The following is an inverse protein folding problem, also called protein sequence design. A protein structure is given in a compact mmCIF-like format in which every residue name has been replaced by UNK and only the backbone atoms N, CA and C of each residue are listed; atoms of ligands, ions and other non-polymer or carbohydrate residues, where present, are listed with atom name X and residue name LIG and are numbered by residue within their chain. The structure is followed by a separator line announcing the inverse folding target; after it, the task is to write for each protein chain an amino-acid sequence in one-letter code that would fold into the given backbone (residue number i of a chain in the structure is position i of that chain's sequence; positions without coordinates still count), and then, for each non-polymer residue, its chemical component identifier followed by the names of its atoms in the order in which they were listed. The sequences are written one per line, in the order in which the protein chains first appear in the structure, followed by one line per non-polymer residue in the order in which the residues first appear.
data_IF_591630681904
#
_entry.id   IF_591630681904
#
_cell.length_a   1.000
_cell.length_b   1.000
_cell.length_c   1.000
_cell.angle_alpha   90.00
_cell.angle_beta   90.00
_cell.angle_gamma   90.00
#
_symmetry.space_group_name_H-M   'P 1'
#
loop_
_entity.id
_entity.type
_entity.pdbx_description
1 polymer ?
#
# COMPACT_ATOMS: atom_id res chain seq x y z
N UNK A 1 -25.27 12.32 4.48
CA UNK A 1 -25.19 11.72 3.03
C UNK A 1 -24.07 12.26 1.90
N UNK A 2 -23.45 11.65 2.20
CA UNK A 2 -22.42 12.24 1.08
C UNK A 2 -22.46 11.97 -0.60
N UNK A 3 -22.32 12.85 -1.48
CA UNK A 3 -22.57 12.54 -2.82
C UNK A 3 -21.50 13.39 -3.72
N UNK A 4 -21.44 13.16 -5.22
CA UNK A 4 -20.44 13.34 -5.92
C UNK A 4 -20.78 14.60 -7.48
N UNK A 5 -20.52 15.61 -6.90
CA UNK A 5 -20.94 16.22 -8.15
C UNK A 5 -21.05 15.92 -9.64
N UNK A 6 -21.44 16.68 -10.10
CA UNK A 6 -21.83 16.18 -11.84
C UNK A 6 -22.87 15.35 -12.06
N UNK A 7 -23.88 15.41 -11.21
CA UNK A 7 -25.38 14.37 -11.07
C UNK A 7 -24.97 13.09 -11.21
N UNK A 8 -25.68 12.51 -11.96
CA UNK A 8 -26.00 10.77 -11.48
C UNK A 8 -25.28 10.20 -13.14
N UNK A 9 -25.25 10.62 -14.04
CA UNK A 9 -24.35 9.82 -15.17
C UNK A 9 -23.01 9.05 -14.21
N UNK A 10 -21.94 10.33 -14.35
CA UNK A 10 -21.06 9.54 -13.68
C UNK A 10 -20.69 8.12 -12.77
N UNK A 11 -22.13 8.25 -11.92
CA UNK A 11 -22.25 7.15 -11.31
C UNK A 11 -22.79 5.71 -12.21
N UNK A 12 -23.50 5.79 -13.06
CA UNK A 12 -23.68 4.57 -14.04
C UNK A 12 -22.36 4.43 -15.60
N UNK A 13 -21.98 5.46 -16.11
CA UNK A 13 -21.09 5.05 -17.01
C UNK A 13 -19.82 4.33 -16.34
N UNK A 14 -18.86 5.16 -15.20
CA UNK A 14 -18.06 4.54 -14.76
C UNK A 14 -18.03 3.25 -14.60
N UNK A 15 -16.99 2.51 -14.85
CA UNK A 15 -16.41 1.11 -14.84
C UNK A 15 -15.88 0.64 -13.02
N UNK A 16 -14.84 1.71 -12.99
CA UNK A 16 -14.62 1.72 -11.14
C UNK A 16 -14.80 2.82 -10.91
N UNK A 17 -14.90 2.92 -9.96
CA UNK A 17 -15.56 3.99 -8.68
C UNK A 17 -14.32 3.69 -7.21
N UNK A 18 -13.60 4.63 -7.28
CA UNK A 18 -13.03 5.05 -5.67
C UNK A 18 -13.13 5.96 -5.14
N UNK A 19 -13.37 5.99 -3.55
CA UNK A 19 -13.17 6.32 -2.39
C UNK A 19 -11.94 6.84 -1.67
N UNK A 20 -11.26 7.90 -1.96
CA UNK A 20 -9.97 8.24 -1.20
C UNK A 20 -10.05 8.84 -0.05
N UNK A 21 -9.82 8.22 0.86
CA UNK A 21 -9.75 9.36 2.75
C UNK A 21 -8.78 8.79 2.90
N UNK A 22 -8.64 10.83 3.52
CA UNK A 22 -7.46 10.65 4.22
C UNK A 22 -7.50 9.81 5.81
N UNK A 23 -6.59 9.18 6.54
CA UNK A 23 -6.61 8.41 7.83
C UNK A 23 -6.18 8.82 8.88
N UNK A 24 -4.61 8.96 8.43
CA UNK A 24 -3.61 9.62 9.42
C UNK A 24 -2.76 10.26 8.92
N UNK A 25 -2.05 11.43 9.17
CA UNK A 25 -0.91 12.32 8.99
C UNK A 25 0.17 11.21 9.59
N UNK A 26 1.21 10.99 8.42
CA UNK A 26 2.59 10.74 8.93
C UNK A 26 3.60 11.73 9.24
N UNK A 27 4.12 11.91 10.70
CA UNK A 27 4.64 12.52 10.92
C UNK A 27 6.12 12.14 10.86
N UNK A 28 7.01 12.78 10.53
CA UNK A 28 8.37 12.60 10.97
C UNK A 28 9.29 13.39 12.13
N UNK A 29 11.11 13.50 11.88
CA UNK A 29 11.51 14.16 12.95
C UNK A 29 11.15 15.77 12.87
N UNK A 30 10.88 15.90 11.64
CA UNK A 30 10.82 17.26 11.18
C UNK A 30 9.41 18.15 10.73
N UNK A 31 8.30 17.44 11.28
CA UNK A 31 7.17 17.23 11.08
C UNK A 31 6.48 16.44 10.29
N UNK A 32 5.34 16.73 9.28
CA UNK A 32 4.36 16.07 9.08
C UNK A 32 5.50 15.94 7.90
N UNK A 33 5.23 14.52 7.05
CA UNK A 33 6.11 14.36 6.28
C UNK A 33 4.74 13.57 5.37
N UNK A 34 3.63 13.27 5.58
CA UNK A 34 2.85 12.74 4.40
C UNK A 34 1.29 12.05 5.12
N UNK A 35 0.56 11.70 4.62
CA UNK A 35 -0.55 11.32 4.79
C UNK A 35 -0.57 9.30 4.25
N UNK A 36 -1.07 8.46 5.65
CA UNK A 36 -1.73 7.63 4.99
C UNK A 36 -3.38 7.39 4.52
N UNK A 37 -3.75 6.55 3.50
CA UNK A 37 -4.82 6.71 2.83
C UNK A 37 -5.23 5.71 2.62
N UNK A 38 -7.00 5.53 2.89
CA UNK A 38 -7.45 4.56 2.72
C UNK A 38 -8.13 4.48 1.08
N UNK A 39 -7.98 3.74 0.24
CA UNK A 39 -8.89 3.56 -0.83
C UNK A 39 -10.08 2.74 -0.94
N UNK A 40 -11.36 2.82 -0.86
CA UNK A 40 -12.14 1.77 -1.20
C UNK A 40 -13.01 1.91 -2.58
N UNK A 41 -12.77 0.70 -3.16
CA UNK A 41 -13.34 0.10 -4.41
C UNK A 41 -15.05 0.57 -4.03
N UNK A 42 -15.47 1.56 -4.62
CA UNK A 42 -17.17 2.02 -4.51
C UNK A 42 -17.80 1.05 -5.55
N UNK A 43 -17.50 0.56 -6.85
CA UNK A 43 -17.93 0.07 -8.27
C UNK A 43 -16.83 -0.19 -8.46
N UNK A 44 -16.92 -1.40 -9.06
CA UNK A 44 -15.88 -2.19 -9.91
C UNK A 44 -16.84 -3.26 -11.25
N UNK A 45 -17.25 -3.15 -12.75
CA UNK A 45 -17.33 -3.73 -13.57
C UNK A 45 -16.51 -4.78 -14.34
N UNK A 46 -15.37 -4.87 -13.63
CA UNK A 46 -14.24 -5.76 -14.39
C UNK A 46 -13.88 -7.12 -13.33
N UNK A 47 -13.85 -6.67 -11.72
CA UNK A 47 -13.47 -7.73 -10.56
C UNK A 47 -14.49 -7.39 -9.65
N UNK A 48 -14.45 -8.51 -8.66
CA UNK A 48 -15.12 -8.09 -7.48
C UNK A 48 -14.96 -6.71 -6.84
N UNK A 49 -16.16 -5.75 -6.19
CA UNK A 49 -15.90 -4.40 -5.49
C UNK A 49 -16.24 -4.76 -4.30
N UNK A 50 -15.76 -3.54 -3.78
CA UNK A 50 -15.55 -2.96 -2.16
C UNK A 50 -14.48 -3.95 -1.41
N UNK A 51 -13.26 -3.80 -2.32
CA UNK A 51 -11.99 -3.94 -1.89
C UNK A 51 -11.47 -2.42 -1.03
N UNK A 52 -10.45 -2.68 -0.32
CA UNK A 52 -9.76 -1.65 0.38
C UNK A 52 -8.77 -1.72 -0.15
N UNK A 53 -7.89 -0.34 -0.19
CA UNK A 53 -6.03 -0.26 -0.49
C UNK A 53 -5.95 0.31 0.60
N UNK A 54 -4.68 0.35 1.42
CA UNK A 54 -4.19 0.86 2.55
C UNK A 54 -2.68 1.43 2.02
N UNK A 55 -1.95 2.69 1.80
CA UNK A 55 -1.23 2.83 1.50
C UNK A 55 -0.90 4.40 2.03
N UNK A 56 0.99 4.69 2.01
CA UNK A 56 1.07 6.15 2.47
C UNK A 56 1.14 7.20 1.48
N UNK A 57 1.22 8.17 1.72
CA UNK A 57 1.24 9.54 0.62
C UNK A 57 2.22 10.09 1.32
N UNK A 58 3.83 10.44 0.25
CA UNK A 58 5.11 10.81 1.15
C UNK A 58 4.51 12.41 0.24
N UNK A 59 4.83 13.53 0.81
CA UNK A 59 4.90 14.86 -0.07
C UNK A 59 6.18 15.00 -0.60
N UNK A 60 5.59 15.66 -1.68
CA UNK A 60 7.28 15.87 -2.82
C UNK A 60 7.40 14.38 -3.45
N UNK A 61 7.10 13.38 -3.04
CA UNK A 61 7.77 11.92 -3.53
C UNK A 61 6.26 11.26 -4.11
N UNK A 62 5.19 11.32 -3.63
CA UNK A 62 4.08 10.45 -4.08
C UNK A 62 3.61 9.64 -3.05
N UNK A 63 3.25 8.42 -4.35
CA UNK A 63 2.79 6.81 -3.21
C UNK A 63 4.01 6.13 -2.97
N UNK A 64 4.31 5.63 -1.65
CA UNK A 64 5.21 4.76 -1.32
C UNK A 64 5.41 3.29 -1.62
N UNK A 65 5.42 3.13 -3.05
CA UNK A 65 5.47 1.57 -3.55
C UNK A 65 6.11 0.29 -2.69
N UNK A 66 7.16 0.64 -2.46
CA UNK A 66 8.38 0.59 -1.32
C UNK A 66 7.53 -0.09 -0.04
N UNK A 67 7.06 0.66 0.45
CA UNK A 67 6.87 0.69 2.00
C UNK A 67 5.35 -0.12 1.84
N UNK A 68 4.07 0.06 0.98
CA UNK A 68 3.30 -1.11 0.35
C UNK A 68 3.69 -1.93 0.12
N UNK A 69 4.92 -2.85 -0.43
CA UNK A 69 5.45 -3.95 -0.79
C UNK A 69 5.15 -4.61 0.35
N UNK A 70 6.23 -3.60 1.40
CA UNK A 70 6.77 -4.29 2.32
C UNK A 70 5.25 -4.72 3.32
N UNK A 71 4.55 -3.68 3.37
CA UNK A 71 3.03 -4.05 4.19
C UNK A 71 2.45 -5.22 4.20
N UNK A 72 2.24 -5.49 2.76
CA UNK A 72 1.54 -6.33 2.22
C UNK A 72 2.40 -7.48 2.22
N UNK A 73 3.72 -7.88 1.97
CA UNK A 73 4.39 -9.13 2.00
C UNK A 73 4.79 -9.26 4.18
N UNK A 74 4.35 -8.89 4.51
CA UNK A 74 4.44 -8.85 5.79
C UNK A 74 2.89 -9.78 6.39
N UNK A 75 1.80 -9.06 5.86
CA UNK A 75 0.63 -9.56 5.99
C UNK A 75 0.12 -10.73 5.51
N UNK A 76 0.80 -11.16 4.80
CA UNK A 76 1.06 -12.08 3.38
C UNK A 76 2.00 -13.40 3.98
N UNK A 77 2.64 -12.78 4.97
CA UNK A 77 3.83 -13.79 6.13
C UNK A 77 5.12 -14.28 4.76
N UNK A 78 5.22 -13.55 4.15
CA UNK A 78 6.45 -14.04 3.18
C UNK A 78 7.82 -12.84 3.66
N UNK A 79 7.18 -11.78 4.23
CA UNK A 79 8.16 -10.87 5.07
C UNK A 79 8.10 -11.08 6.42
N UNK A 80 8.67 -12.02 7.67
CA UNK A 80 9.14 -12.07 8.94
C UNK A 80 9.31 -11.06 9.57
N UNK A 81 8.31 -10.06 10.46
CA UNK A 81 8.25 -9.22 11.76
C UNK A 81 8.39 -10.15 13.20
N UNK A 82 9.97 -10.41 13.16
CA UNK A 82 10.34 -10.62 14.61
C UNK A 82 9.92 -9.26 16.11
N UNK A 83 9.35 -9.11 16.54
CA UNK A 83 8.67 -7.78 17.02
C UNK A 83 9.19 -6.19 16.36
N UNK A 84 10.02 -5.71 16.38
CA UNK A 84 11.32 -4.62 15.92
C UNK A 84 11.87 -5.16 14.47
N UNK A 85 11.56 -6.23 14.04
CA UNK A 85 13.01 -6.95 13.36
C UNK A 85 12.18 -7.50 12.40
N UNK A 86 12.36 -6.86 11.00
CA UNK A 86 12.05 -7.33 9.72
C UNK A 86 13.21 -8.37 8.90
N UNK A 87 12.70 -9.08 8.48
CA UNK A 87 13.62 -10.62 7.68
C UNK A 87 12.91 -11.18 6.58
N UNK A 88 14.01 -11.23 5.44
CA UNK A 88 13.27 -11.84 4.36
C UNK A 88 13.88 -12.83 4.13
N UNK A 89 13.48 -14.26 4.48
CA UNK A 89 14.12 -15.66 4.10
C UNK A 89 15.29 -15.66 5.15
N UNK A 90 16.65 -15.93 4.95
CA UNK A 90 17.80 -15.67 5.91
C UNK A 90 18.44 -14.66 5.94
N UNK A 91 17.79 -13.15 5.31
CA UNK A 91 18.25 -11.85 5.44
C UNK A 91 17.65 -10.90 5.70
N UNK A 92 18.15 -10.10 7.09
CA UNK A 92 17.92 -9.27 7.99
C UNK A 92 17.98 -7.72 7.05
N UNK A 93 16.11 -7.60 6.87
CA UNK A 93 16.13 -6.12 5.72
C UNK A 93 16.08 -5.24 6.49
N UNK A 94 15.77 -5.07 8.60
CA UNK A 94 16.73 -4.08 8.90
C UNK A 94 15.44 -4.07 10.63
N UNK A 95 16.27 -3.27 11.24
CA UNK A 95 15.15 -3.00 12.49
C UNK A 95 13.94 -1.51 12.46
N UNK A 96 12.94 -1.57 11.95
CA UNK A 96 11.71 -1.16 12.05
C UNK A 96 11.04 -0.82 10.53
N UNK A 97 10.20 -0.07 9.86
CA UNK A 97 9.65 -0.33 8.89
C UNK A 97 10.58 1.14 7.90
N UNK A 98 10.85 1.60 8.37
CA UNK A 98 11.80 2.88 7.27
C UNK A 98 13.41 2.58 6.90
N UNK A 99 13.80 1.12 8.13
CA UNK A 99 15.28 0.87 7.72
C UNK A 99 15.36 -0.49 6.37
N UNK A 100 13.72 -0.96 7.14
CA UNK A 100 13.14 -1.96 5.87
C UNK A 100 12.60 -1.63 4.46
N UNK A 101 12.18 -0.17 4.36
CA UNK A 101 12.35 -0.05 3.16
C UNK A 101 13.07 0.58 2.68
N UNK A 102 14.38 1.40 2.93
CA UNK A 102 15.44 1.64 2.76
C UNK A 102 16.41 0.75 2.27
N UNK A 103 16.56 -0.57 2.77
CA UNK A 103 17.22 -1.64 1.99
C UNK A 103 16.45 -2.64 0.78
N UNK A 104 15.35 -2.04 1.10
CA UNK A 104 14.39 -2.53 -0.17
C UNK A 104 14.67 -1.74 -1.65
N UNK A 105 14.92 -0.24 -1.11
CA UNK A 105 15.28 0.65 -2.03
C UNK A 105 16.74 0.50 -2.65
N UNK A 106 17.46 0.61 -1.54
CA UNK A 106 19.07 0.05 -1.82
C UNK A 106 19.24 -1.21 -3.11
N UNK A 107 18.12 -2.37 -2.67
CA UNK A 107 18.19 -3.52 -2.92
C UNK A 107 17.16 -4.29 -4.21
N UNK A 108 16.94 -3.44 -5.39
CA UNK A 108 15.69 -3.53 -6.18
C UNK A 108 15.54 -4.97 -6.82
N UNK A 109 16.55 -5.98 -6.73
CA UNK A 109 16.50 -6.87 -7.25
C UNK A 109 15.38 -7.92 -6.09
N UNK A 110 15.73 -7.72 -4.79
CA UNK A 110 14.97 -8.24 -3.86
C UNK A 110 13.82 -7.88 -3.67
N UNK A 111 12.89 -6.73 -3.84
CA UNK A 111 11.75 -6.02 -3.96
C UNK A 111 11.06 -6.60 -5.30
N UNK A 112 11.84 -6.73 -6.19
CA UNK A 112 11.34 -7.21 -7.68
C UNK A 112 10.72 -8.49 -7.17
N UNK A 113 11.77 -9.74 -6.35
CA UNK A 113 11.65 -11.00 -6.24
C UNK A 113 10.21 -10.85 -5.24
N UNK A 114 10.01 -10.08 -4.38
CA UNK A 114 9.31 -9.83 -2.82
C UNK A 114 7.59 -9.73 -3.61
N UNK A 115 7.79 -8.53 -4.15
CA UNK A 115 6.44 -7.95 -5.30
C UNK A 115 5.71 -9.07 -6.04
N UNK A 116 7.08 -9.99 -6.94
CA UNK A 116 6.42 -11.17 -7.59
C UNK A 116 5.68 -11.74 -6.83
N UNK A 117 6.68 -12.10 -5.53
CA UNK A 117 5.77 -13.61 -4.68
C UNK A 117 4.27 -12.93 -4.25
N UNK A 118 4.32 -11.65 -3.69
CA UNK A 118 3.12 -11.47 -2.91
C UNK A 118 2.42 -10.88 -3.87
N UNK A 119 2.35 -10.78 -5.59
CA UNK A 119 1.62 -10.94 -6.35
C UNK A 119 0.73 -12.30 -6.35
N UNK A 120 2.02 -13.46 -6.93
CA UNK A 120 1.20 -14.78 -7.04
C UNK A 120 0.31 -15.14 -5.91
N UNK A 121 0.72 -14.57 -4.38
CA UNK A 121 0.05 -15.36 -3.63
C UNK A 121 -1.67 -14.83 -3.72
N UNK A 122 -1.64 -13.54 -4.00
CA UNK A 122 -2.89 -12.51 -4.23
C UNK A 122 -3.27 -13.34 -5.37
N UNK A 123 -2.99 -13.55 -6.37
CA UNK A 123 -3.91 -14.01 -7.41
C UNK A 123 -4.32 -15.62 -7.02
N UNK A 124 -3.47 -16.43 -6.26
CA UNK A 124 -4.17 -17.77 -6.06
C UNK A 124 -4.82 -17.44 -4.52
N UNK A 125 -5.64 -16.56 -4.44
CA UNK A 125 -6.49 -16.12 -3.10
C UNK A 125 -7.65 -15.47 -3.81
#
# INVERSE_FOLDING_TARGET
PETTTGGNALKYYASVRMEIRRTEGLKGDDGEIGNHVRVRVLKNKVAPPFRTAEFDIIFGKGISKTGNILDVAVNLDIVKKAGAWFSYNEEKLGQGREKAKEFLDANPEILAEVERLVREKLENQ
#
